data_IF_829161964942
#
_entry.id   IF_829161964942
#
_cell.length_a   1.000
_cell.length_b   1.000
_cell.length_c   1.000
_cell.angle_alpha   90.00
_cell.angle_beta   90.00
_cell.angle_gamma   90.00
#
_symmetry.space_group_name_H-M   'P 1'
#
loop_
_entity.id
_entity.type
_entity.pdbx_description
1 polymer ?
#
# COMPACT_ATOMS: atom_id res chain seq x y z
N UNK A 1 8.15 -12.39 -16.28
CA UNK A 1 9.21 -11.59 -16.71
C UNK A 1 9.84 -10.93 -15.85
N UNK A 2 9.66 -10.81 -14.19
CA UNK A 2 10.61 -9.87 -13.58
C UNK A 2 10.45 -8.95 -13.41
N UNK A 3 9.75 -7.41 -14.22
CA UNK A 3 9.88 -6.44 -13.89
C UNK A 3 8.93 -5.37 -12.82
N UNK A 4 7.94 -6.40 -12.71
CA UNK A 4 7.22 -6.11 -11.37
C UNK A 4 7.14 -7.51 -10.32
N UNK A 5 6.92 -6.91 -9.12
CA UNK A 5 6.63 -8.14 -8.03
C UNK A 5 6.00 -7.49 -7.27
N UNK A 6 4.60 -8.59 -6.55
CA UNK A 6 3.68 -7.28 -5.51
C UNK A 6 3.97 -8.36 -4.24
N UNK A 7 3.32 -7.83 -3.28
CA UNK A 7 2.98 -8.31 -2.27
C UNK A 7 1.80 -7.51 -1.78
N UNK A 8 0.87 -8.58 -0.95
CA UNK A 8 -0.65 -8.02 -0.95
C UNK A 8 -1.36 -8.64 0.44
N UNK A 9 -1.63 -7.71 1.26
CA UNK A 9 -2.78 -8.23 2.67
C UNK A 9 -4.54 -8.25 1.95
N UNK A 10 -5.04 -8.74 1.93
CA UNK A 10 -5.96 -8.49 1.38
C UNK A 10 -7.02 -9.45 -0.37
N UNK A 11 -8.03 -8.81 -0.37
CA UNK A 11 -8.98 -9.25 -1.43
C UNK A 11 -9.26 -8.29 -2.74
N UNK A 12 -9.27 -8.42 -3.94
CA UNK A 12 -9.51 -7.73 -5.32
C UNK A 12 -10.98 -7.97 -5.60
N UNK A 13 -12.14 -7.37 -5.42
CA UNK A 13 -13.22 -8.42 -5.61
C UNK A 13 -13.60 -7.73 -7.14
N UNK A 14 -13.03 -6.92 -7.36
CA UNK A 14 -13.34 -6.63 -8.59
C UNK A 14 -12.09 -7.60 -9.44
N UNK A 15 -11.05 -8.99 -9.40
CA UNK A 15 -10.58 -9.31 -9.61
C UNK A 15 -11.08 -10.25 -11.57
N UNK A 16 -12.32 -10.79 -10.98
CA UNK A 16 -12.75 -11.63 -11.89
C UNK A 16 -12.93 -10.28 -13.45
N UNK A 17 -13.61 -9.57 -13.36
CA UNK A 17 -13.54 -8.58 -14.51
C UNK A 17 -12.39 -7.89 -14.57
N UNK A 18 -11.54 -7.68 -14.11
CA UNK A 18 -10.26 -7.25 -14.51
C UNK A 18 -9.53 -8.37 -15.70
N UNK A 19 -9.56 -9.58 -14.68
CA UNK A 19 -8.76 -10.38 -15.01
C UNK A 19 -9.68 -10.89 -16.49
N UNK A 20 -10.63 -10.91 -16.96
CA UNK A 20 -11.18 -11.04 -18.10
C UNK A 20 -11.36 -9.61 -19.20
N UNK A 21 -10.74 -8.73 -19.18
CA UNK A 21 -10.70 -7.66 -19.87
C UNK A 21 -8.95 -7.77 -20.40
N UNK A 22 -8.25 -7.63 -19.59
CA UNK A 22 -7.00 -8.17 -19.30
C UNK A 22 -6.36 -8.84 -20.51
N UNK A 23 -7.19 -10.67 -20.13
CA UNK A 23 -6.81 -11.54 -21.19
C UNK A 23 -7.39 -11.32 -22.95
N UNK A 24 -8.63 -10.02 -22.34
CA UNK A 24 -9.13 -9.73 -23.96
C UNK A 24 -7.90 -8.99 -24.76
N UNK A 25 -6.56 -8.22 -23.99
CA UNK A 25 -5.93 -7.46 -24.34
C UNK A 25 -4.92 -8.61 -24.65
N UNK A 26 -5.07 -9.26 -24.32
CA UNK A 26 -3.45 -10.55 -24.26
C UNK A 26 -3.00 -10.82 -23.34
N UNK A 27 -3.29 -10.43 -22.27
CA UNK A 27 -2.24 -10.72 -20.83
C UNK A 27 -2.74 -12.32 -20.78
N UNK A 28 -1.52 -13.36 -20.24
CA UNK A 28 -1.53 -14.37 -19.90
C UNK A 28 -1.20 -14.45 -18.30
N UNK A 29 -1.78 -15.05 -17.64
CA UNK A 29 -2.53 -15.84 -16.24
C UNK A 29 -1.45 -17.03 -16.26
N UNK A 30 -0.59 -16.93 -15.06
CA UNK A 30 0.00 -18.23 -14.56
C UNK A 30 -1.13 -19.00 -13.41
N UNK A 31 -1.54 -18.18 -12.70
CA UNK A 31 -2.29 -18.34 -11.73
C UNK A 31 -3.77 -17.53 -11.27
N UNK A 32 -4.54 -17.88 -10.47
CA UNK A 32 -5.84 -18.06 -10.10
C UNK A 32 -5.49 -16.47 -9.17
N UNK A 33 -4.24 -15.87 -8.89
CA UNK A 33 -4.54 -15.09 -7.33
C UNK A 33 -4.34 -13.84 -8.46
N UNK A 34 -5.29 -12.95 -6.93
CA UNK A 34 -5.89 -11.55 -7.02
C UNK A 34 -4.28 -10.62 -7.39
N UNK A 35 -3.09 -10.91 -6.56
CA UNK A 35 -2.24 -10.50 -6.96
C UNK A 35 -1.53 -10.68 -8.30
N UNK A 36 -1.70 -11.59 -8.72
CA UNK A 36 -1.48 -11.46 -10.34
C UNK A 36 -2.28 -10.12 -11.10
N UNK A 37 -3.68 -10.32 -10.99
CA UNK A 37 -4.21 -9.24 -11.31
C UNK A 37 -3.27 -8.05 -11.17
N UNK A 38 -3.17 -7.36 -10.44
CA UNK A 38 -2.73 -6.27 -9.52
C UNK A 38 -1.34 -6.01 -10.76
N UNK A 39 -0.52 -6.76 -11.04
CA UNK A 39 0.50 -6.44 -11.62
C UNK A 39 0.60 -6.54 -13.33
N UNK A 40 -0.74 -7.43 -13.81
CA UNK A 40 -1.11 -6.96 -14.91
C UNK A 40 -1.67 -5.34 -15.53
N UNK A 41 -2.57 -5.67 -14.30
CA UNK A 41 -3.08 -4.06 -14.62
C UNK A 41 -2.55 -3.19 -14.29
N UNK A 42 -0.86 -3.18 -13.12
CA UNK A 42 0.31 -1.87 -13.56
C UNK A 42 0.74 -1.83 -15.06
N UNK A 43 0.99 -3.04 -15.62
CA UNK A 43 1.47 -3.29 -16.75
C UNK A 43 1.02 -2.42 -17.51
N UNK A 44 -0.54 -2.48 -17.68
CA UNK A 44 -1.45 -1.75 -18.98
C UNK A 44 -1.27 -0.13 -18.91
N UNK A 45 -1.77 0.03 -17.68
CA UNK A 45 -1.85 1.74 -16.86
C UNK A 45 -1.17 2.49 -15.84
N UNK A 46 0.26 1.87 -16.08
CA UNK A 46 0.62 2.05 -14.54
C UNK A 46 0.16 2.01 -13.57
N UNK A 47 0.05 3.40 -12.27
CA UNK A 47 0.19 3.72 -11.17
C UNK A 47 -1.44 4.06 -11.22
N UNK A 48 -2.51 4.51 -12.33
CA UNK A 48 -3.89 4.40 -12.78
C UNK A 48 -4.20 3.30 -12.33
N UNK A 49 -3.62 2.18 -12.21
CA UNK A 49 -4.37 0.72 -11.61
C UNK A 49 -4.62 0.68 -10.31
N UNK A 50 -4.85 1.62 -9.08
CA UNK A 50 -4.98 1.68 -8.34
C UNK A 50 -6.55 2.21 -8.08
N UNK A 51 -6.81 2.61 -9.15
CA UNK A 51 -8.01 3.77 -9.52
C UNK A 51 -8.76 2.78 -9.37
N UNK A 52 -8.85 1.99 -9.74
CA UNK A 52 -9.95 0.38 -11.18
C UNK A 52 -9.76 -0.30 -9.72
N UNK A 53 -9.08 -0.58 -8.92
CA UNK A 53 -9.20 -1.81 -8.18
C UNK A 53 -10.24 -1.52 -7.11
N UNK A 54 -11.19 -2.62 -7.12
CA UNK A 54 -12.21 -2.68 -5.55
C UNK A 54 -11.72 -3.64 -4.66
N UNK A 55 -12.08 -3.57 -3.58
CA UNK A 55 -11.70 -4.58 -2.59
C UNK A 55 -11.30 -3.96 -1.28
N UNK A 56 -10.89 -4.88 -0.40
CA UNK A 56 -10.19 -4.77 0.75
C UNK A 56 -8.55 -4.62 0.65
N UNK A 57 -7.50 -3.94 0.99
CA UNK A 57 -6.27 -4.41 0.39
C UNK A 57 -5.21 -3.12 1.20
N UNK A 58 -4.39 -3.50 1.76
CA UNK A 58 -2.81 -2.89 1.51
C UNK A 58 -1.85 -3.64 0.68
N UNK A 59 -1.52 -2.81 -0.59
CA UNK A 59 -0.47 -3.24 -1.66
C UNK A 59 0.71 -2.78 -1.72
N UNK A 60 2.05 -3.79 -1.87
CA UNK A 60 3.15 -3.07 -2.01
C UNK A 60 3.58 -3.62 -3.75
N UNK A 61 4.52 -2.90 -4.36
CA UNK A 61 4.22 -3.07 -5.85
C UNK A 61 5.73 -2.91 -6.12
N UNK A 62 6.50 -3.77 -6.49
CA UNK A 62 7.71 -3.37 -6.79
C UNK A 62 8.08 -3.21 -8.50
N UNK A 63 8.46 -2.12 -9.38
CA UNK A 63 8.87 -1.97 -10.44
C UNK A 63 10.37 -2.11 -10.45
N UNK A 64 11.06 -2.90 -11.22
CA UNK A 64 12.76 -2.95 -11.07
C UNK A 64 12.73 -1.92 -12.12
N UNK A 65 12.39 -1.50 -13.07
CA UNK A 65 12.86 -0.52 -14.43
C UNK A 65 13.31 0.66 -13.63
N UNK A 66 11.83 1.31 -13.06
CA UNK A 66 12.23 2.36 -12.03
C UNK A 66 13.17 2.31 -10.81
N UNK A 67 13.05 1.37 -10.33
CA UNK A 67 13.76 1.15 -8.76
C UNK A 67 12.61 1.99 -8.06
N UNK A 68 11.33 1.74 -7.97
CA UNK A 68 9.96 2.37 -7.13
C UNK A 68 9.48 1.23 -6.18
N UNK A 69 9.00 1.35 -5.06
CA UNK A 69 8.05 0.86 -4.67
C UNK A 69 6.53 1.99 -4.79
N UNK A 70 5.70 1.04 -5.05
CA UNK A 70 4.31 1.99 -4.96
C UNK A 70 3.33 0.94 -3.77
N UNK A 71 3.12 1.92 -2.72
CA UNK A 71 2.36 1.29 -1.29
C UNK A 71 0.90 2.01 -2.03
N UNK A 72 -0.08 1.10 -2.22
CA UNK A 72 -1.39 1.21 -2.09
C UNK A 72 -2.52 1.33 -0.86
N UNK A 73 -3.40 2.04 -0.50
CA UNK A 73 -4.19 1.56 0.37
C UNK A 73 -5.54 1.26 -0.13
N UNK A 74 -6.69 0.59 0.31
CA UNK A 74 -8.18 0.36 -0.11
C UNK A 74 -8.87 1.87 0.49
N UNK A 75 -9.68 1.98 -0.16
CA UNK A 75 -10.51 2.80 -0.61
C UNK A 75 -11.52 3.43 0.92
N UNK A 76 -11.23 2.59 1.82
CA UNK A 76 -12.03 2.14 3.34
C UNK A 76 -10.96 2.20 4.68
N UNK A 77 -9.62 2.22 3.76
CA UNK A 77 -8.92 1.68 4.74
C UNK A 77 -8.95 0.78 5.63
N UNK A 78 -9.63 -0.64 5.33
CA UNK A 78 -9.43 -1.75 5.90
C UNK A 78 -8.29 -2.46 6.33
N UNK A 79 -7.19 -2.36 5.21
CA UNK A 79 -5.91 -3.19 6.09
C UNK A 79 -5.54 -1.92 5.92
N UNK A 80 -4.45 -1.92 7.26
CA UNK A 80 -3.30 -1.17 8.07
C UNK A 80 -2.31 -1.46 6.56
N UNK A 81 -1.70 0.09 6.62
CA UNK A 81 -0.30 -0.06 6.13
C UNK A 81 0.82 1.10 6.54
N UNK A 82 1.41 0.96 7.27
CA UNK A 82 2.79 1.73 7.83
C UNK A 82 3.80 1.91 7.16
N UNK A 83 4.17 3.45 7.19
CA UNK A 83 5.45 3.73 6.72
C UNK A 83 6.52 4.31 8.02
N UNK A 84 7.46 4.30 7.43
CA UNK A 84 8.76 4.80 8.09
C UNK A 84 10.03 5.23 7.60
N UNK A 85 10.36 6.36 7.47
CA UNK A 85 11.64 7.29 6.83
C UNK A 85 12.52 6.73 7.37
N UNK A 86 13.61 5.95 7.56
CA UNK A 86 14.60 5.64 8.54
C UNK A 86 16.25 5.42 7.86
N UNK A 87 17.33 6.28 8.49
CA UNK A 87 18.36 5.95 7.89
C UNK A 87 18.80 6.45 6.31
N UNK A 88 17.72 7.01 5.60
CA UNK A 88 17.91 7.09 4.15
C UNK A 88 17.17 5.81 3.15
N UNK A 89 16.57 5.47 4.19
CA UNK A 89 15.71 4.05 3.51
C UNK A 89 14.45 4.32 4.19
N UNK A 90 13.19 3.29 3.36
CA UNK A 90 12.09 3.59 3.39
C UNK A 90 11.83 1.91 4.42
N UNK A 91 10.73 1.90 5.41
CA UNK A 91 10.06 0.74 5.68
C UNK A 91 8.68 0.90 5.68
N UNK A 92 8.21 -0.33 5.34
CA UNK A 92 6.65 -0.52 5.38
C UNK A 92 6.19 -1.78 5.89
N UNK A 93 4.99 -1.86 6.64
CA UNK A 93 4.40 -2.93 7.14
C UNK A 93 3.00 -3.17 7.24
N UNK A 94 2.19 -4.04 7.33
CA UNK A 94 1.20 -3.56 7.71
C UNK A 94 0.08 -3.50 9.26
N UNK A 95 1.34 -4.10 9.84
CA UNK A 95 1.48 -4.02 11.56
C UNK A 95 2.90 -3.31 11.90
N UNK A 96 2.45 -2.55 13.46
CA UNK A 96 3.32 -1.75 14.08
C UNK A 96 4.57 -2.44 14.87
N UNK A 97 4.33 -4.53 15.20
CA UNK A 97 5.31 -5.00 15.75
C UNK A 97 6.66 -5.32 14.94
N UNK A 98 5.52 -5.72 13.13
CA UNK A 98 7.00 -5.68 12.08
C UNK A 98 7.57 -5.25 12.29
N UNK A 99 7.58 -3.77 12.10
CA UNK A 99 8.07 -2.43 11.54
C UNK A 99 9.19 -2.12 12.74
N UNK A 100 8.94 -2.58 14.08
CA UNK A 100 9.62 -2.83 15.04
C UNK A 100 10.86 -3.58 15.45
N UNK A 101 10.28 -4.70 14.84
CA UNK A 101 11.18 -5.83 14.89
C UNK A 101 12.30 -5.82 13.81
N UNK A 102 12.05 -5.34 13.10
CA UNK A 102 12.46 -4.94 12.34
C UNK A 102 13.78 -3.84 12.44
N UNK A 103 13.36 -2.75 13.32
CA UNK A 103 14.48 -2.05 13.93
C UNK A 103 14.97 -2.21 15.21
N UNK A 104 16.67 -2.85 14.57
CA UNK A 104 17.40 -2.88 15.30
C UNK A 104 18.49 -1.53 16.48
N UNK A 105 18.25 -0.35 15.94
CA UNK A 105 19.00 0.81 16.28
C UNK A 105 18.90 1.85 17.01
N UNK A 106 17.65 1.49 17.75
CA UNK A 106 16.43 2.58 18.25
C UNK A 106 15.13 2.19 19.01
N UNK A 107 15.45 2.68 20.42
CA UNK A 107 14.38 2.37 20.97
C UNK A 107 12.81 3.00 20.36
N UNK A 108 11.96 2.78 20.11
CA UNK A 108 10.77 3.75 19.62
C UNK A 108 10.11 4.39 20.64
N UNK A 109 9.86 6.00 20.41
CA UNK A 109 9.33 7.04 20.58
C UNK A 109 8.29 7.14 20.72
N UNK A 110 7.19 7.17 22.03
CA UNK A 110 5.83 6.78 22.07
C UNK A 110 5.50 9.22 21.44
N UNK A 111 4.19 8.99 20.70
CA UNK A 111 3.85 10.42 20.85
C UNK A 111 2.52 10.43 21.87
N UNK A 112 2.49 11.40 22.64
CA UNK A 112 1.83 11.25 23.96
C UNK A 112 0.16 11.40 23.48
N UNK A 113 0.51 12.92 22.69
CA UNK A 113 -0.73 13.22 22.02
C UNK A 113 -1.30 11.85 20.80
N UNK A 114 -1.11 11.80 20.02
CA UNK A 114 -1.43 10.27 19.13
C UNK A 114 -2.06 9.00 19.89
N UNK A 115 -1.03 9.08 21.16
CA UNK A 115 -1.55 7.89 22.14
C UNK A 115 -3.19 8.17 22.99
N UNK A 116 -2.75 9.07 23.79
CA UNK A 116 -4.01 10.03 24.16
C UNK A 116 -5.07 10.06 23.30
N UNK A 117 -5.24 10.59 21.97
CA UNK A 117 -6.74 10.34 20.87
C UNK A 117 -6.73 8.45 20.56
N UNK A 118 -5.74 7.72 20.56
CA UNK A 118 -6.03 6.27 20.38
C UNK A 118 -6.63 5.78 21.97
N UNK A 119 -6.25 6.17 23.06
CA UNK A 119 -6.96 5.79 24.44
C UNK A 119 -8.38 6.06 24.25
N UNK A 120 -8.61 7.66 24.00
CA UNK A 120 -10.08 8.12 24.10
C UNK A 120 -11.06 7.61 22.55
N UNK A 121 -10.58 7.40 21.45
CA UNK A 121 -11.13 6.77 20.29
C UNK A 121 -11.27 5.34 20.10
N UNK A 122 -10.53 4.89 20.70
CA UNK A 122 -10.26 3.61 21.01
C UNK A 122 -9.81 2.98 18.88
N UNK A 123 -9.45 3.95 18.35
CA UNK A 123 -9.29 3.47 17.41
C UNK A 123 -8.05 4.37 16.62
N UNK A 124 -7.12 4.20 15.87
CA UNK A 124 -6.26 4.92 15.08
C UNK A 124 -6.82 6.05 14.53
N UNK A 125 -6.82 7.14 14.59
CA UNK A 125 -6.93 8.42 13.99
C UNK A 125 -6.03 8.89 12.99
N UNK A 126 -6.42 9.32 12.12
CA UNK A 126 -5.56 9.95 10.68
C UNK A 126 -4.35 9.62 10.43
N UNK A 127 -3.07 10.41 10.21
CA UNK A 127 -2.10 9.34 9.64
C UNK A 127 -0.84 8.77 10.76
N UNK A 128 -1.22 9.66 11.95
CA UNK A 128 -0.01 9.35 13.17
C UNK A 128 -0.29 8.13 13.69
N UNK A 129 0.77 7.41 13.69
CA UNK A 129 0.79 6.22 14.63
C UNK A 129 1.20 6.87 16.20
N UNK A 130 0.60 6.02 16.75
CA UNK A 130 1.18 6.16 18.45
C UNK A 130 2.71 6.08 18.67
N UNK A 131 3.56 6.07 17.85
CA UNK A 131 5.38 5.90 17.46
C UNK A 131 5.53 7.22 16.71
N UNK A 132 6.81 8.05 17.27
CA UNK A 132 6.79 9.29 16.39
C UNK A 132 7.37 8.76 15.08
N UNK A 133 7.51 9.46 14.14
CA UNK A 133 7.88 8.87 12.90
C UNK A 133 7.66 7.58 12.28
N UNK A 134 6.33 7.02 12.76
CA UNK A 134 5.25 5.86 12.08
C UNK A 134 4.62 6.43 11.49
N UNK A 135 4.25 6.35 10.17
CA UNK A 135 2.76 7.08 9.93
C UNK A 135 2.29 5.96 9.19
N UNK A 136 0.47 6.13 8.81
CA UNK A 136 -0.34 5.09 7.90
C UNK A 136 -0.29 5.85 6.72
N UNK A 137 -0.27 5.08 5.97
CA UNK A 137 -1.02 5.76 4.49
C UNK A 137 -3.00 5.52 4.87
N UNK A 138 -3.04 6.93 4.37
CA UNK A 138 -4.72 6.97 4.61
C UNK A 138 -5.40 6.63 3.48
N UNK A 139 -7.22 6.37 4.17
CA UNK A 139 -7.51 5.15 2.75
C UNK A 139 -7.56 5.68 1.53
N UNK A 140 -7.41 5.43 0.37
CA UNK A 140 -7.17 5.55 -0.49
C UNK A 140 -5.98 5.79 -1.12
N UNK A 141 -5.25 5.83 -0.58
CA UNK A 141 -3.70 7.19 -0.55
C UNK A 141 -2.76 5.84 -1.45
N UNK A 142 -1.96 6.52 -2.57
CA UNK A 142 -1.02 5.65 -2.87
C UNK A 142 0.65 6.33 -2.59
N UNK A 143 1.98 5.64 -2.21
CA UNK A 143 2.73 6.73 -1.97
C UNK A 143 3.92 5.93 -2.62
N UNK A 144 4.98 6.44 -4.00
CA UNK A 144 5.53 5.86 -4.47
C UNK A 144 7.09 6.27 -3.26
N UNK A 145 7.72 4.97 -3.32
CA UNK A 145 9.03 5.05 -2.19
C UNK A 145 10.12 4.88 -3.54
N UNK A 146 11.35 6.24 -2.93
CA UNK A 146 12.30 6.16 -4.08
C UNK A 146 13.58 6.81 -3.44
N UNK A 147 14.86 6.50 -3.04
CA UNK A 147 15.47 6.65 -2.23
C UNK A 147 15.76 7.35 -1.46
N UNK A 148 14.86 6.76 -0.65
CA UNK A 148 14.71 7.01 1.12
C UNK A 148 13.67 7.84 1.12
N UNK A 149 12.83 8.16 0.00
CA UNK A 149 11.99 9.44 0.35
C UNK A 149 10.53 8.54 -0.67
N UNK A 150 9.64 9.43 0.24
CA UNK A 150 8.09 8.83 0.47
C UNK A 150 7.35 10.61 -0.36
N UNK A 151 6.90 10.09 -1.39
CA UNK A 151 6.33 10.84 -2.55
C UNK A 151 4.64 10.48 -2.42
N UNK A 152 4.01 11.09 -1.98
CA UNK A 152 2.27 10.42 -1.50
C UNK A 152 1.86 11.57 -2.90
N UNK A 153 0.63 10.30 -3.39
CA UNK A 153 -0.36 11.10 -4.30
C UNK A 153 -1.18 10.40 -3.56
N UNK A 154 -2.44 10.98 -4.14
CA UNK A 154 -3.80 10.65 -3.91
C UNK A 154 -4.25 10.56 -5.15
N UNK A 155 -4.67 9.13 -5.36
CA UNK A 155 -5.81 8.85 -6.49
C UNK A 155 -7.27 9.02 -6.36
N UNK A 156 -8.42 10.43 -6.58
CA UNK A 156 -9.36 10.66 -6.32
C UNK A 156 -10.33 9.59 -6.90
N UNK A 157 -11.60 9.44 -6.71
CA UNK A 157 -12.55 8.08 -6.37
C UNK A 157 -12.71 8.13 -7.85
N UNK A 158 -12.94 6.77 -8.27
CA UNK A 158 -14.08 6.73 -9.18
C UNK A 158 -15.62 7.25 -8.88
N UNK A 159 -16.12 8.02 -9.84
CA UNK A 159 -17.20 8.49 -9.72
C UNK A 159 -18.03 7.34 -9.62
N UNK A 160 -19.44 7.29 -8.27
CA UNK A 160 -19.95 6.71 -8.66
C UNK A 160 -21.03 5.92 -9.64
N UNK A 161 -20.80 4.83 -9.66
CA UNK A 161 -21.82 4.15 -10.17
C UNK A 161 -23.21 4.22 -10.52
#
# INVERSE_FOLDING_TARGET
DGACAVIMNGEIYNAPELRGELTKRGHRFACGSDAEVVVHLYEEVGARAFERLSGMYAIALWERERGIVLLARDRIGQKPLLVQAVGGSVRFASDLAALLAADTGSAPTVDPVALDRYLTYRTPVGRQSMLVGIERLLPGEVAVLRDGAILRRYFPSLPPR
#
